data_IF_419710588548
#
_entry.id   IF_419710588548
#
_cell.length_a   1.000
_cell.length_b   1.000
_cell.length_c   1.000
_cell.angle_alpha   90.00
_cell.angle_beta   90.00
_cell.angle_gamma   90.00
#
_symmetry.space_group_name_H-M   'P 1'
#
loop_
_entity.id
_entity.type
_entity.pdbx_description
1 polymer ?
#
# COMPACT_ATOMS: atom_id res chain seq x y z
N UNK A 1 -13.35 -4.04 -18.14
CA UNK A 1 -14.73 -3.66 -17.62
C UNK A 1 -14.36 -4.91 -16.17
N UNK A 2 -14.81 -4.34 -15.66
CA UNK A 2 -15.22 -4.66 -14.04
C UNK A 2 -14.28 -4.02 -13.00
N UNK A 3 -15.27 -2.71 -12.65
CA UNK A 3 -15.09 -1.90 -11.11
C UNK A 3 -16.11 -3.04 -10.53
N UNK A 4 -15.40 -3.60 -9.30
CA UNK A 4 -16.16 -4.32 -8.56
C UNK A 4 -15.22 -4.73 -7.13
N UNK A 5 -14.94 -3.19 -6.26
CA UNK A 5 -14.44 -3.20 -4.83
C UNK A 5 -15.61 -1.79 -4.08
N UNK A 6 -17.06 -2.73 -3.55
CA UNK A 6 -17.93 -2.26 -3.14
C UNK A 6 -18.46 -0.41 -4.05
N UNK A 7 -19.90 -1.14 -5.01
CA UNK A 7 -20.62 0.16 -5.36
C UNK A 7 -20.81 1.53 -4.66
N UNK A 8 -20.24 1.34 -3.44
CA UNK A 8 -20.72 3.03 -2.53
C UNK A 8 -19.12 3.90 -2.74
N UNK A 9 -18.29 2.97 -3.24
CA UNK A 9 -17.15 3.75 -3.15
C UNK A 9 -16.22 4.76 -4.33
N UNK A 10 -17.53 4.44 -5.24
CA UNK A 10 -17.27 5.32 -6.42
C UNK A 10 -17.31 7.03 -6.46
N UNK A 11 -17.52 7.59 -5.25
CA UNK A 11 -17.67 8.97 -4.75
C UNK A 11 -17.09 9.62 -3.71
N UNK A 12 -15.89 9.28 -3.57
CA UNK A 12 -15.55 9.63 -1.80
C UNK A 12 -14.25 10.66 -3.13
N UNK A 13 -14.48 11.85 -3.01
CA UNK A 13 -13.44 12.67 -3.81
C UNK A 13 -12.50 13.08 -2.57
N UNK A 14 -11.93 12.16 -2.17
CA UNK A 14 -10.38 12.55 -1.30
C UNK A 14 -9.38 12.97 -1.87
N UNK A 15 -9.04 14.51 -1.78
CA UNK A 15 -8.87 15.36 -2.89
C UNK A 15 -7.06 14.69 -3.25
N UNK A 16 -6.80 15.08 -4.62
CA UNK A 16 -5.30 14.58 -5.15
C UNK A 16 -4.26 14.86 -4.17
N UNK A 17 -3.42 15.14 -3.19
CA UNK A 17 -2.16 15.33 -2.71
C UNK A 17 -1.60 14.19 -1.48
N UNK A 18 -0.49 14.66 -1.66
CA UNK A 18 0.39 13.62 -0.21
C UNK A 18 -0.10 14.16 1.45
N UNK A 19 -0.42 13.10 1.73
CA UNK A 19 -1.02 12.93 2.91
C UNK A 19 -2.76 12.97 3.27
N UNK A 20 -3.60 13.14 1.79
CA UNK A 20 -4.66 13.06 2.01
C UNK A 20 -5.41 11.97 2.74
N UNK A 21 -6.28 12.06 3.30
CA UNK A 21 -7.19 11.60 4.50
C UNK A 21 -8.51 12.08 4.54
N UNK A 22 -8.95 10.96 5.43
CA UNK A 22 -10.99 11.62 5.80
C UNK A 22 -10.72 12.71 6.40
N UNK A 23 -10.26 13.37 7.18
CA UNK A 23 -10.10 14.80 7.55
C UNK A 23 -10.08 16.09 6.76
N UNK A 24 -9.76 15.59 5.53
CA UNK A 24 -10.04 16.82 4.35
C UNK A 24 -11.46 16.67 3.82
N UNK A 25 -12.34 15.73 4.24
CA UNK A 25 -13.57 15.88 4.19
C UNK A 25 -14.85 16.88 4.65
N UNK A 26 -15.62 17.06 3.78
CA UNK A 26 -16.17 18.45 4.01
C UNK A 26 -17.29 17.85 5.56
N UNK A 27 -16.99 19.11 6.32
CA UNK A 27 -17.77 18.71 7.68
C UNK A 27 -17.20 17.97 8.10
N UNK A 28 -15.73 17.91 8.92
CA UNK A 28 -14.52 17.55 9.63
C UNK A 28 -13.61 18.52 9.82
N UNK A 29 -13.18 18.36 11.05
CA UNK A 29 -12.69 19.83 11.48
C UNK A 29 -11.68 19.03 12.92
N UNK A 30 -10.48 19.75 12.44
CA UNK A 30 -9.16 19.09 14.01
C UNK A 30 -8.93 20.06 14.91
N UNK A 31 -9.59 19.74 16.11
CA UNK A 31 -9.85 20.43 17.08
C UNK A 31 -8.52 20.57 17.76
N UNK A 32 -8.01 21.88 18.98
CA UNK A 32 -7.12 21.73 19.63
C UNK A 32 -5.83 20.64 20.28
N UNK A 33 -6.95 19.20 19.98
CA UNK A 33 -5.92 18.30 20.98
C UNK A 33 -5.64 17.40 20.04
N UNK A 34 -5.86 17.84 18.44
CA UNK A 34 -5.71 16.38 17.16
C UNK A 34 -6.71 15.60 17.47
N UNK A 35 -8.17 16.08 17.40
CA UNK A 35 -8.78 15.13 17.67
C UNK A 35 -10.05 15.74 16.74
N UNK A 36 -10.48 14.74 15.91
CA UNK A 36 -11.70 14.84 14.62
C UNK A 36 -12.71 15.21 15.46
N UNK A 37 -13.22 16.46 15.24
CA UNK A 37 -14.71 16.34 15.45
C UNK A 37 -15.73 16.98 13.91
N UNK A 38 -16.97 16.94 14.25
CA UNK A 38 -17.66 17.73 12.97
C UNK A 38 -17.83 19.42 13.32
N UNK A 39 -17.82 19.75 12.11
CA UNK A 39 -17.90 21.10 12.46
C UNK A 39 -19.32 21.33 12.55
N UNK A 40 -19.62 22.45 13.58
CA UNK A 40 -21.20 22.73 14.00
C UNK A 40 -21.98 23.75 13.00
N UNK A 41 -21.11 24.14 12.22
CA UNK A 41 -21.82 25.05 11.48
C UNK A 41 -22.27 24.73 9.60
N UNK A 42 -21.15 23.43 9.66
CA UNK A 42 -21.72 22.81 8.26
C UNK A 42 -22.87 21.11 8.88
N UNK A 43 -23.74 20.99 8.42
CA UNK A 43 -25.22 19.69 8.28
C UNK A 43 -23.82 18.68 7.33
N UNK A 44 -23.92 18.00 8.19
CA UNK A 44 -23.74 16.45 7.20
C UNK A 44 -23.80 16.09 6.19
N UNK A 45 -23.03 15.46 5.42
CA UNK A 45 -23.15 15.42 4.57
C UNK A 45 -23.50 13.94 4.29
N UNK A 46 -24.55 13.70 3.42
CA UNK A 46 -24.75 12.09 3.14
C UNK A 46 -24.80 11.91 1.33
N UNK A 47 -24.17 10.79 1.22
CA UNK A 47 -24.23 10.25 -0.26
C UNK A 47 -25.48 10.04 -0.70
N UNK A 48 -25.83 9.83 -1.69
CA UNK A 48 -27.05 9.43 -2.51
C UNK A 48 -27.90 8.27 -2.05
N UNK A 49 -26.66 7.36 -1.57
CA UNK A 49 -27.46 6.02 -0.86
C UNK A 49 -27.98 6.30 0.61
N UNK A 50 -27.97 7.82 1.27
CA UNK A 50 -28.63 8.02 2.61
C UNK A 50 -27.56 7.59 3.04
N UNK A 51 -26.03 7.39 3.19
CA UNK A 51 -25.02 7.23 4.31
C UNK A 51 -24.79 8.44 4.40
N UNK A 52 -24.18 8.29 6.09
CA UNK A 52 -22.93 9.61 5.84
C UNK A 52 -21.73 9.59 5.10
N UNK A 53 -21.53 10.79 4.53
CA UNK A 53 -20.03 11.05 3.83
C UNK A 53 -18.82 10.41 4.41
N UNK A 54 -18.75 10.93 5.72
CA UNK A 54 -17.51 10.36 6.98
C UNK A 54 -18.28 9.53 7.88
N UNK A 55 -17.90 8.28 7.71
CA UNK A 55 -18.62 7.67 8.52
C UNK A 55 -18.21 7.46 9.97
N UNK A 56 -18.98 7.27 11.03
CA UNK A 56 -18.73 7.39 12.61
C UNK A 56 -17.70 6.34 13.16
N UNK A 57 -17.42 5.15 12.48
CA UNK A 57 -16.05 4.89 13.18
C UNK A 57 -14.68 5.65 12.68
N UNK A 58 -14.68 6.55 11.62
CA UNK A 58 -13.73 6.83 11.31
C UNK A 58 -13.33 7.96 12.61
N UNK A 59 -14.16 8.65 13.21
CA UNK A 59 -14.54 9.88 13.93
C UNK A 59 -14.08 8.78 15.29
N UNK A 60 -14.12 7.69 15.71
CA UNK A 60 -13.53 7.89 16.85
C UNK A 60 -12.44 6.23 16.99
N UNK A 61 -12.13 6.13 16.12
CA UNK A 61 -10.98 5.39 15.60
C UNK A 61 -8.91 6.32 16.45
N UNK A 62 -8.93 5.22 17.20
CA UNK A 62 -7.91 5.74 17.88
C UNK A 62 -8.24 7.36 18.74
N UNK A 63 -9.19 7.18 19.34
CA UNK A 63 -10.27 8.44 20.25
C UNK A 63 -9.99 9.63 19.32
N UNK A 64 -10.10 9.69 18.04
CA UNK A 64 -10.15 10.39 17.24
C UNK A 64 -8.87 11.17 16.66
N UNK A 65 -7.92 10.56 16.94
CA UNK A 65 -6.49 10.82 16.49
C UNK A 65 -5.76 10.32 15.50
N UNK A 66 -6.47 9.43 14.66
CA UNK A 66 -5.77 8.61 13.82
C UNK A 66 -6.09 9.66 12.45
N UNK A 67 -5.07 9.73 11.57
CA UNK A 67 -5.00 9.94 9.99
C UNK A 67 -5.22 8.93 9.19
N UNK A 68 -5.29 7.81 9.49
CA UNK A 68 -5.24 6.19 8.95
C UNK A 68 -6.55 6.24 8.04
N UNK A 69 -7.29 6.56 8.81
CA UNK A 69 -8.61 6.07 7.98
C UNK A 69 -8.98 6.68 6.52
N UNK A 70 -9.28 5.82 5.41
CA UNK A 70 -9.30 6.18 4.04
C UNK A 70 -8.09 7.50 3.24
N UNK A 71 -7.07 6.74 3.74
CA UNK A 71 -5.43 7.50 3.32
C UNK A 71 -5.04 7.36 1.98
N UNK A 72 -4.53 7.88 1.73
CA UNK A 72 -3.79 8.20 0.10
C UNK A 72 -2.52 8.13 0.58
N UNK A 73 -1.86 6.86 -0.38
CA UNK A 73 -0.25 6.63 -0.59
C UNK A 73 0.19 7.76 -1.37
N UNK A 74 1.47 8.22 -0.82
CA UNK A 74 2.25 8.84 -1.56
C UNK A 74 3.10 8.12 -2.67
N UNK A 75 4.08 8.94 -3.77
CA UNK A 75 5.27 7.95 -4.32
C UNK A 75 6.32 8.01 -3.44
N UNK A 76 6.40 8.93 -2.11
CA UNK A 76 7.34 8.64 -1.31
C UNK A 76 7.37 8.22 -0.25
N UNK A 77 5.88 7.50 -0.06
CA UNK A 77 5.85 7.13 1.19
C UNK A 77 6.12 5.59 0.95
N UNK A 78 5.98 4.58 2.03
CA UNK A 78 6.32 3.30 1.97
C UNK A 78 5.02 2.59 2.74
N UNK A 79 4.73 1.81 2.48
CA UNK A 79 3.65 0.77 2.71
C UNK A 79 4.36 -0.21 4.47
N UNK A 80 3.99 -0.02 5.19
CA UNK A 80 4.96 -0.60 6.29
C UNK A 80 4.73 -2.22 6.50
N UNK A 81 3.24 -2.17 6.03
CA UNK A 81 3.02 -4.06 5.98
C UNK A 81 1.64 -3.91 4.83
N UNK A 82 1.92 -4.94 4.06
CA UNK A 82 0.78 -5.04 3.32
C UNK A 82 -0.34 -5.95 3.64
N UNK A 83 -1.48 -5.81 3.80
CA UNK A 83 -2.20 -6.41 4.25
C UNK A 83 -2.81 -7.81 3.97
N UNK A 84 -4.08 -8.32 4.54
CA UNK A 84 -4.79 -9.08 3.69
C UNK A 84 -6.07 -8.59 3.13
N UNK A 85 -6.60 -7.32 3.59
CA UNK A 85 -7.77 -6.91 3.85
C UNK A 85 -7.60 -5.19 2.99
N UNK A 86 -8.11 -5.17 1.50
CA UNK A 86 -7.97 -3.88 0.74
C UNK A 86 -8.83 -2.81 1.55
N UNK A 87 -9.21 -2.87 2.60
CA UNK A 87 -10.83 -2.02 3.30
C UNK A 87 -10.06 -0.80 3.73
N UNK A 88 -10.39 0.42 2.84
CA UNK A 88 -9.71 1.93 3.32
C UNK A 88 -10.18 1.97 4.73
N UNK A 89 -10.98 1.21 5.66
CA UNK A 89 -11.90 1.87 6.87
C UNK A 89 -10.47 2.81 8.05
N UNK A 90 -9.75 1.61 7.96
CA UNK A 90 -8.83 1.99 8.74
C UNK A 90 -7.05 1.70 8.48
N UNK A 91 -6.76 2.10 7.04
CA UNK A 91 -5.79 2.01 6.38
C UNK A 91 -5.55 2.64 5.94
N UNK A 92 -4.13 3.56 5.35
CA UNK A 92 -3.41 4.34 3.75
C UNK A 92 -3.63 3.38 2.64
N UNK A 93 -4.32 3.14 1.86
CA UNK A 93 -4.66 2.34 0.84
C UNK A 93 -4.93 2.53 -0.67
N UNK A 94 -5.58 4.08 -0.23
CA UNK A 94 -5.47 4.80 -1.59
C UNK A 94 -4.62 4.86 -2.63
N UNK A 95 -4.56 4.49 -3.80
CA UNK A 95 -3.33 5.18 -5.08
C UNK A 95 -3.66 6.21 -4.99
N UNK A 96 -2.05 6.77 -4.95
CA UNK A 96 -1.81 8.35 -5.60
C UNK A 96 -2.51 8.94 -6.16
N UNK A 97 -2.70 8.47 -7.28
CA UNK A 97 -3.23 9.73 -8.51
C UNK A 97 -4.72 9.09 -8.73
N UNK A 98 -5.02 7.93 -8.13
CA UNK A 98 -6.50 7.80 -8.91
C UNK A 98 -7.44 7.25 -7.92
N UNK A 99 -8.52 6.89 -7.89
CA UNK A 99 -9.58 7.21 -6.65
C UNK A 99 -10.48 5.41 -6.60
N UNK A 100 -9.12 5.11 -6.37
CA UNK A 100 -9.44 3.33 -6.01
C UNK A 100 -8.44 3.46 -5.07
N UNK A 101 -8.81 1.65 -4.39
CA UNK A 101 -7.55 1.28 -3.71
C UNK A 101 -7.03 0.63 -4.62
N UNK A 102 -5.42 0.48 -3.90
CA UNK A 102 -4.09 -0.33 -4.55
C UNK A 102 -4.79 -1.83 -4.85
N UNK A 103 -5.05 -2.03 -6.57
CA UNK A 103 -4.68 -3.45 -7.09
C UNK A 103 -4.00 -4.55 -6.05
N UNK A 104 -4.97 -5.90 -6.00
CA UNK A 104 -4.20 -6.95 -5.46
C UNK A 104 -2.33 -6.94 -6.29
N UNK A 105 -2.48 -6.71 -7.64
CA UNK A 105 -1.15 -6.51 -8.69
C UNK A 105 -0.13 -5.89 -7.94
N UNK A 106 -0.59 -4.52 -7.42
CA UNK A 106 0.49 -3.52 -7.02
C UNK A 106 1.18 -4.16 -5.56
N UNK A 107 -0.21 -4.42 -4.72
CA UNK A 107 0.35 -5.30 -3.46
C UNK A 107 1.04 -6.23 -3.66
N UNK A 108 1.10 -7.08 -4.47
CA UNK A 108 1.66 -8.21 -5.00
C UNK A 108 3.33 -7.58 -5.69
N UNK A 109 3.39 -6.43 -6.08
CA UNK A 109 4.82 -5.81 -6.21
C UNK A 109 5.66 -5.48 -5.42
N UNK A 110 4.63 -4.95 -4.20
CA UNK A 110 5.15 -4.60 -3.00
C UNK A 110 5.62 -5.73 -2.01
N UNK A 111 4.98 -6.55 -2.12
CA UNK A 111 5.38 -7.78 -1.32
C UNK A 111 6.60 -8.61 -2.59
N UNK A 112 6.80 -7.81 -3.64
CA UNK A 112 8.02 -8.57 -4.09
C UNK A 112 7.77 -9.50 -4.85
N UNK A 113 6.79 -10.06 -5.22
CA UNK A 113 6.25 -11.09 -6.54
C UNK A 113 6.77 -10.67 -7.63
N UNK A 114 7.23 -11.75 -8.30
CA UNK A 114 6.89 -11.27 -9.47
C UNK A 114 6.11 -11.18 -10.38
N UNK A 115 5.67 -10.26 -11.37
CA UNK A 115 4.83 -9.76 -12.78
C UNK A 115 3.80 -11.23 -13.17
N UNK A 116 4.79 -12.00 -13.41
CA UNK A 116 4.47 -13.49 -13.95
C UNK A 116 3.88 -14.27 -12.77
N UNK A 117 4.08 -13.78 -11.88
CA UNK A 117 3.33 -14.99 -10.88
C UNK A 117 1.94 -14.68 -10.94
N UNK A 118 1.03 -15.61 -11.23
CA UNK A 118 -0.40 -15.36 -11.55
C UNK A 118 -0.79 -16.12 -10.03
N UNK A 119 -2.00 -15.31 -9.42
CA UNK A 119 -2.86 -15.22 -8.60
C UNK A 119 -4.42 -16.41 -8.42
N UNK A 120 -4.71 -17.41 -8.19
CA UNK A 120 -6.20 -17.92 -8.54
C UNK A 120 -6.85 -17.56 -7.40
N UNK A 121 -8.62 -17.64 -7.66
CA UNK A 121 -9.62 -17.30 -6.92
C UNK A 121 -10.36 -15.91 -6.82
N UNK A 122 -11.21 -16.05 -6.34
CA UNK A 122 -11.90 -14.49 -6.19
C UNK A 122 -11.07 -13.43 -5.79
N UNK A 123 -11.26 -12.50 -6.20
CA UNK A 123 -10.66 -11.14 -5.87
C UNK A 123 -9.81 -10.89 -4.43
N UNK A 124 -10.44 -11.10 -3.33
CA UNK A 124 -10.95 -11.12 -1.64
C UNK A 124 -9.74 -12.06 -1.09
N UNK A 125 -9.92 -12.83 -1.92
CA UNK A 125 -9.13 -14.30 -1.67
C UNK A 125 -7.19 -14.33 -2.26
N UNK A 126 -7.32 -13.50 -3.36
CA UNK A 126 -5.75 -13.06 -4.00
C UNK A 126 -5.21 -11.72 -3.13
N UNK A 127 -5.95 -11.06 -2.40
CA UNK A 127 -5.73 -10.16 -1.43
C UNK A 127 -4.84 -10.54 -0.24
N UNK A 128 -5.72 -11.53 0.33
CA UNK A 128 -5.86 -12.94 1.55
C UNK A 128 -3.74 -13.51 0.92
N UNK A 129 -3.89 -14.35 -0.08
CA UNK A 129 -2.75 -15.12 -0.48
C UNK A 129 -1.55 -13.53 -0.31
N UNK A 130 -1.58 -12.28 -0.61
CA UNK A 130 -0.68 -11.73 -1.00
C UNK A 130 -0.46 -11.30 -0.03
N UNK A 131 -1.48 -10.57 1.26
CA UNK A 131 -0.72 -10.01 2.81
C UNK A 131 -0.61 -11.17 3.34
N UNK A 132 -0.93 -12.49 3.55
CA UNK A 132 -0.26 -13.40 4.16
C UNK A 132 1.15 -14.00 3.73
N UNK A 133 1.38 -13.40 2.66
CA UNK A 133 2.72 -13.91 2.27
C UNK A 133 3.87 -14.00 2.70
N UNK A 134 5.53 -14.14 2.29
CA UNK A 134 6.37 -13.85 2.94
C UNK A 134 6.68 -13.32 1.31
N UNK A 135 8.00 -12.08 2.13
CA UNK A 135 7.97 -10.89 0.83
C UNK A 135 9.04 -11.97 0.10
N UNK A 136 8.81 -12.07 -1.36
CA UNK A 136 9.57 -13.03 -2.14
C UNK A 136 11.45 -12.56 -1.79
N UNK A 137 11.51 -11.21 -1.91
CA UNK A 137 13.03 -10.87 -1.66
C UNK A 137 13.73 -11.62 -0.45
N UNK A 138 12.78 -11.78 0.88
CA UNK A 138 13.37 -12.00 2.05
C UNK A 138 13.38 -13.78 2.11
N UNK A 139 12.49 -14.41 1.21
CA UNK A 139 12.64 -15.77 0.79
C UNK A 139 13.85 -16.02 0.20
N UNK A 140 14.21 -15.33 -0.59
CA UNK A 140 14.89 -15.42 -1.61
C UNK A 140 16.52 -15.74 -0.82
N UNK A 141 16.58 -14.55 0.06
CA UNK A 141 17.83 -14.54 0.56
C UNK A 141 18.08 -15.79 1.21
N UNK A 142 17.07 -16.44 2.04
CA UNK A 142 17.23 -17.61 3.35
C UNK A 142 17.49 -18.48 2.42
N UNK A 143 16.61 -18.66 1.04
CA UNK A 143 16.75 -20.08 0.33
C UNK A 143 18.28 -19.99 -0.51
N UNK A 144 19.35 -19.12 -0.81
CA UNK A 144 20.16 -19.16 -0.83
C UNK A 144 21.22 -19.70 0.30
N UNK A 145 20.79 -19.14 1.33
CA UNK A 145 22.03 -19.22 2.75
C UNK A 145 21.83 -20.84 2.50
N UNK A 146 20.07 -21.50 2.59
CA UNK A 146 19.93 -22.83 3.05
C UNK A 146 21.07 -23.38 1.88
N UNK A 147 20.68 -23.05 0.82
CA UNK A 147 21.91 -23.58 -0.72
C UNK A 147 23.37 -24.13 -0.02
N UNK A 148 23.44 -22.38 -0.06
CA UNK A 148 24.96 -22.62 0.74
C UNK A 148 25.62 -23.72 1.50
N UNK A 149 24.39 -23.71 2.88
CA UNK A 149 24.36 -24.42 3.93
C UNK A 149 24.29 -26.13 3.38
N UNK A 150 23.87 -26.69 2.73
CA UNK A 150 23.53 -27.63 2.58
C UNK A 150 24.43 -28.49 0.77
N UNK A 151 25.06 -27.25 0.38
CA UNK A 151 26.14 -27.79 -0.59
C UNK A 151 27.52 -27.98 0.35
N UNK A 152 27.85 -27.68 1.88
CA UNK A 152 28.84 -27.09 2.31
C UNK A 152 29.90 -26.35 2.25
N UNK A 153 29.32 -25.23 1.55
CA UNK A 153 30.20 -24.15 1.19
C UNK A 153 30.09 -22.68 2.28
N UNK A 154 29.22 -23.35 3.44
CA UNK A 154 29.19 -22.34 4.20
C UNK A 154 30.43 -22.90 5.50
N UNK A 155 31.58 -22.44 5.34
CA UNK A 155 32.40 -22.12 6.20
C UNK A 155 32.72 -21.63 7.22
N UNK A 156 32.23 -21.91 8.75
CA UNK A 156 32.09 -21.39 10.32
C UNK A 156 30.58 -21.05 10.77
N UNK A 157 31.08 -21.03 12.19
CA UNK A 157 29.44 -21.03 12.94
C UNK A 157 29.39 -19.59 13.38
N UNK A 158 29.16 -18.69 12.34
CA UNK A 158 28.62 -17.59 12.10
C UNK A 158 27.07 -17.04 12.10
N UNK A 159 26.46 -16.77 12.66
CA UNK A 159 25.35 -16.36 12.56
C UNK A 159 25.10 -15.71 11.90
N UNK A 160 25.61 -14.67 10.87
CA UNK A 160 24.89 -13.73 9.97
C UNK A 160 25.83 -14.44 8.75
N UNK A 161 25.54 -14.10 7.32
CA UNK A 161 25.75 -13.86 5.84
C UNK A 161 25.59 -13.77 5.09
N UNK A 162 26.89 -12.74 5.00
CA UNK A 162 26.87 -11.39 3.76
C UNK A 162 25.99 -12.15 2.44
N UNK A 163 25.19 -11.43 2.13
CA UNK A 163 24.93 -11.84 -0.40
C UNK A 163 26.05 -11.51 -0.87
N UNK A 164 26.18 -12.31 -2.12
CA UNK A 164 27.04 -11.54 -3.11
C UNK A 164 26.54 -10.68 -3.71
N UNK A 165 27.77 -9.37 -4.58
CA UNK A 165 26.90 -8.39 -5.12
C UNK A 165 25.47 -8.49 -6.28
N UNK A 166 26.44 -9.76 -6.95
CA UNK A 166 25.45 -9.88 -7.88
C UNK A 166 24.08 -10.72 -7.39
N UNK A 167 23.46 -10.53 -6.52
CA UNK A 167 22.25 -11.19 -5.86
C UNK A 167 21.43 -10.50 -6.20
N UNK A 168 21.55 -9.27 -5.80
CA UNK A 168 20.53 -8.46 -5.53
C UNK A 168 19.80 -7.60 -7.30
N UNK A 169 20.81 -8.23 -7.34
CA UNK A 169 20.30 -7.52 -9.67
C UNK A 169 19.87 -8.60 -10.06
N UNK A 170 19.86 -9.57 -9.79
CA UNK A 170 18.93 -11.15 -10.34
C UNK A 170 17.49 -10.66 -11.12
N UNK A 171 17.55 -10.07 -12.27
CA UNK A 171 15.89 -9.78 -13.07
C UNK A 171 15.51 -8.71 -13.27
N UNK A 172 16.83 -7.71 -12.76
CA UNK A 172 16.21 -6.62 -13.24
C UNK A 172 17.60 -6.30 -14.30
N UNK A 173 16.52 -6.45 -15.67
CA UNK A 173 17.74 -6.06 -16.91
C UNK A 173 18.24 -4.96 -16.40
N UNK A 174 19.58 -4.54 -16.41
CA UNK A 174 20.44 -3.44 -16.62
C UNK A 174 19.85 -2.15 -17.41
N UNK A 175 18.85 -1.14 -16.49
CA UNK A 175 18.46 0.02 -17.31
C UNK A 175 19.85 0.85 -17.47
N UNK A 176 20.15 0.67 -18.72
CA UNK A 176 21.38 1.04 -19.01
C UNK A 176 20.88 2.50 -19.58
N UNK A 177 21.35 3.39 -18.80
CA UNK A 177 21.19 4.69 -18.56
C UNK A 177 21.84 5.68 -20.13
N UNK A 178 21.28 5.73 -21.10
CA UNK A 178 22.05 6.32 -22.37
C UNK A 178 22.34 7.59 -21.70
N UNK A 179 23.40 8.45 -22.10
CA UNK A 179 24.11 9.44 -22.03
C UNK A 179 23.32 10.07 -22.81
N UNK A 180 22.06 11.31 -22.80
CA UNK A 180 21.65 12.03 -23.48
C UNK A 180 23.09 13.44 -23.80
N UNK A 181 22.96 12.69 -24.81
CA UNK A 181 24.21 13.72 -25.95
C UNK A 181 24.14 15.48 -25.79
N UNK A 182 24.44 16.24 -25.48
CA UNK A 182 24.32 17.51 -25.73
C UNK A 182 24.80 18.22 -26.97
N UNK A 183 23.90 18.40 -27.57
CA UNK A 183 23.99 19.38 -29.19
C UNK A 183 24.23 20.70 -28.77
N UNK A 184 25.40 20.99 -28.81
CA UNK A 184 25.87 22.49 -28.58
C UNK A 184 25.49 23.26 -30.31
N UNK A 185 25.12 24.04 -30.14
CA UNK A 185 24.68 24.95 -31.71
C UNK A 185 25.58 25.93 -31.32
#
# INVERSE_FOLDING_TARGET
>A
MFFLLLPTFRFLPIILFQGANFRDLKGVQVGENNTVEFNPHIPRVFLPSGKPLVPYYAMTYIKGKSPKPFGRLWWDETVPTVVTRAEPHNQIILHPNQHRVLTVRENARLQGFPDYYRLFGPIKQKYIQVGNAVAVPVARALGYSLGQAYRGALVGGQPLFELPENFASVGQAAATASPVGVVEK
#
